data_IF_566938235517
#
_entry.id   IF_566938235517
#
_cell.length_a   1.000
_cell.length_b   1.000
_cell.length_c   1.000
_cell.angle_alpha   90.00
_cell.angle_beta   90.00
_cell.angle_gamma   90.00
#
_symmetry.space_group_name_H-M   'P 1'
#
loop_
_entity.id
_entity.type
_entity.pdbx_description
1 polymer ?
#
# COMPACT_ATOMS: atom_id res chain seq x y z
N UNK A 1 -10.78 3.38 -4.42
CA UNK A 1 -10.26 3.50 -2.98
C UNK A 1 -8.71 2.84 -2.74
N UNK A 2 -8.23 3.75 -1.38
CA UNK A 2 -6.70 3.04 -1.67
C UNK A 2 -6.79 2.28 -0.48
N UNK A 3 -5.97 1.19 -0.35
CA UNK A 3 -6.11 0.28 1.46
C UNK A 3 -4.91 -0.22 1.74
N UNK A 4 -4.62 -0.42 2.45
CA UNK A 4 -2.92 -0.82 2.74
C UNK A 4 -3.31 -1.85 3.88
N UNK A 5 -2.22 -3.18 3.66
CA UNK A 5 -2.73 -4.50 4.45
C UNK A 5 -1.00 -4.93 4.18
N UNK A 6 -0.62 -5.12 5.96
CA UNK A 6 0.71 -5.58 6.62
C UNK A 6 -0.08 -7.34 6.63
N UNK A 7 0.86 -7.98 5.78
CA UNK A 7 1.34 -9.27 5.47
C UNK A 7 2.68 -9.90 6.09
N UNK A 8 2.37 -11.13 7.34
CA UNK A 8 3.47 -11.47 7.66
C UNK A 8 4.69 -12.40 7.10
N UNK A 9 5.51 -12.17 6.53
CA UNK A 9 6.46 -12.27 5.50
C UNK A 9 6.99 -13.94 5.81
N UNK A 10 6.77 -14.92 4.20
CA UNK A 10 7.45 -16.35 4.95
C UNK A 10 8.93 -16.69 4.97
N UNK A 11 9.46 -17.36 5.68
CA UNK A 11 10.44 -17.99 6.34
C UNK A 11 12.31 -17.03 5.17
N UNK A 12 11.87 -17.65 3.92
CA UNK A 12 12.41 -17.52 2.63
C UNK A 12 13.11 -15.87 1.69
N UNK A 13 11.51 -15.41 2.73
CA UNK A 13 11.59 -13.94 2.05
C UNK A 13 12.88 -13.05 2.71
N UNK A 14 13.56 -12.15 1.88
CA UNK A 14 14.88 -11.25 2.52
C UNK A 14 14.75 -10.41 3.14
N UNK A 15 15.24 -10.28 4.57
CA UNK A 15 15.49 -9.48 5.65
C UNK A 15 15.46 -7.67 5.27
N UNK A 16 15.99 -7.45 4.48
CA UNK A 16 16.38 -6.22 3.62
C UNK A 16 14.99 -5.99 3.01
N UNK A 17 14.03 -6.71 2.85
CA UNK A 17 12.53 -6.53 2.12
C UNK A 17 11.53 -6.40 2.79
N UNK A 18 11.88 -6.64 4.39
CA UNK A 18 10.42 -6.77 5.25
C UNK A 18 11.35 -5.62 6.48
N UNK A 19 9.97 -5.50 6.73
CA UNK A 19 9.96 -4.46 7.97
C UNK A 19 8.88 -5.12 8.96
N UNK A 20 9.10 -4.17 10.24
CA UNK A 20 7.87 -4.43 11.43
C UNK A 20 7.05 -3.43 10.93
N UNK A 21 5.69 -3.58 11.34
CA UNK A 21 4.43 -3.06 11.83
C UNK A 21 4.34 -2.91 13.07
N UNK A 22 4.39 -1.95 13.67
CA UNK A 22 4.06 -1.81 14.90
C UNK A 22 2.59 -2.37 15.44
N UNK A 23 1.81 -2.08 14.89
CA UNK A 23 0.27 -2.34 14.66
C UNK A 23 0.31 -4.11 15.42
N UNK A 24 0.79 -5.12 14.58
CA UNK A 24 0.49 -6.21 13.54
C UNK A 24 1.84 -7.08 14.76
N UNK A 25 3.06 -6.90 15.06
CA UNK A 25 3.85 -7.38 15.60
C UNK A 25 4.86 -8.05 15.15
N UNK A 26 4.87 -8.20 14.16
CA UNK A 26 5.53 -9.70 13.27
C UNK A 26 6.27 -8.72 11.72
N UNK A 27 7.22 -9.55 11.39
CA UNK A 27 8.23 -9.01 10.15
C UNK A 27 7.26 -9.25 9.22
N UNK A 28 7.20 -8.34 8.05
CA UNK A 28 6.26 -8.47 6.89
C UNK A 28 6.26 -7.56 5.46
N UNK A 29 5.39 -7.60 4.80
CA UNK A 29 5.84 -6.66 3.93
C UNK A 29 4.51 -5.87 4.07
N UNK A 30 4.10 -4.71 3.35
CA UNK A 30 2.97 -4.09 3.13
C UNK A 30 2.53 -3.62 1.93
N UNK A 31 1.64 -4.26 1.41
CA UNK A 31 0.78 -4.09 0.49
C UNK A 31 -0.11 -2.48 0.08
N UNK A 32 0.10 -1.97 -0.70
CA UNK A 32 -1.22 -1.04 -0.77
C UNK A 32 -1.96 -1.28 -2.51
N UNK A 33 -2.75 -1.59 -2.65
CA UNK A 33 -3.93 -1.47 -3.55
C UNK A 33 -4.70 0.19 -3.52
N UNK A 34 -4.72 0.42 -5.05
CA UNK A 34 -5.52 1.50 -5.62
C UNK A 34 -6.54 0.32 -6.27
N UNK A 35 -7.71 0.69 -5.95
CA UNK A 35 -8.76 -0.13 -6.84
C UNK A 35 -10.02 0.99 -7.55
N UNK A 36 -10.73 0.74 -8.53
CA UNK A 36 -11.91 0.98 -8.78
C UNK A 36 -13.41 1.01 -7.86
N UNK A 37 -14.41 1.55 -8.40
CA UNK A 37 -15.58 1.17 -7.70
C UNK A 37 -16.12 0.02 -7.87
N UNK A 38 -15.35 -1.15 -8.93
CA UNK A 38 -16.44 -2.28 -8.95
C UNK A 38 -15.31 -3.25 -8.28
N UNK A 39 -13.98 -2.61 -7.63
CA UNK A 39 -13.12 -3.57 -7.16
C UNK A 39 -11.80 -3.89 -7.83
N UNK A 40 -11.75 -3.83 -9.31
CA UNK A 40 -10.82 -3.63 -10.11
C UNK A 40 -9.35 -2.92 -9.67
N UNK A 41 -8.20 -3.93 -9.82
CA UNK A 41 -6.76 -2.90 -9.67
C UNK A 41 -6.12 -2.22 -10.81
N UNK A 42 -6.18 -0.75 -10.15
CA UNK A 42 -5.87 0.27 -10.48
C UNK A 42 -4.20 -0.25 -10.68
N UNK A 43 -3.62 0.21 -9.38
CA UNK A 43 -2.01 0.47 -9.04
C UNK A 43 -2.02 -0.89 -7.83
N UNK A 44 -0.52 -1.46 -8.03
CA UNK A 44 -0.37 -1.77 -6.68
C UNK A 44 0.96 -1.25 -6.39
N UNK A 45 1.53 -1.49 -4.81
CA UNK A 45 2.99 -1.35 -4.32
C UNK A 45 3.00 -2.41 -3.12
N UNK A 46 4.10 -2.80 -3.13
CA UNK A 46 4.92 -3.71 -2.05
C UNK A 46 6.04 -2.95 -1.74
N UNK A 47 5.75 -3.31 0.14
CA UNK A 47 6.87 -2.34 0.49
C UNK A 47 7.52 -3.11 2.05
N UNK A 48 8.41 -3.08 2.47
CA UNK A 48 8.90 -3.52 3.75
C UNK A 48 7.58 -2.76 4.87
N UNK A 49 7.15 -3.91 5.54
CA UNK A 49 5.90 -3.71 6.36
C UNK A 49 5.80 -2.13 7.51
N UNK A 50 7.44 -1.82 7.46
CA UNK A 50 7.55 -0.78 8.48
C UNK A 50 7.64 0.52 7.52
N UNK A 51 7.16 0.46 6.37
CA UNK A 51 6.73 1.62 5.57
C UNK A 51 5.50 2.37 5.82
N UNK A 52 5.29 3.51 6.22
CA UNK A 52 3.83 4.37 6.40
C UNK A 52 2.44 4.42 5.39
N UNK A 53 1.38 4.34 5.64
CA UNK A 53 0.30 4.05 5.05
C UNK A 53 0.31 5.48 4.30
N UNK A 54 0.57 6.88 4.62
CA UNK A 54 1.00 7.80 3.74
C UNK A 54 1.63 7.46 2.91
N UNK A 55 3.12 6.90 2.78
CA UNK A 55 4.10 7.09 2.11
C UNK A 55 3.74 5.89 1.20
N UNK A 56 3.03 4.81 1.20
CA UNK A 56 1.96 4.00 0.11
C UNK A 56 1.03 4.27 -0.77
N UNK A 57 0.59 5.54 0.30
CA UNK A 57 -0.46 6.07 -0.75
C UNK A 57 -0.17 7.05 -1.56
N UNK A 58 1.11 7.76 -1.72
CA UNK A 58 1.41 8.76 -2.50
C UNK A 58 1.86 7.70 -3.40
N UNK A 59 2.74 6.85 -3.64
CA UNK A 59 3.41 6.07 -4.15
C UNK A 59 2.48 5.23 -5.43
N UNK A 60 1.03 5.09 -4.70
CA UNK A 60 0.34 4.50 -5.47
C UNK A 60 -0.75 5.82 -5.92
N UNK A 61 -1.06 6.74 -5.38
CA UNK A 61 -1.30 7.94 -6.38
C UNK A 61 -0.38 8.58 -7.72
N UNK A 62 0.60 8.43 -7.34
CA UNK A 62 1.75 8.15 -8.56
C UNK A 62 1.40 7.37 -9.97
N UNK A 63 1.04 6.22 -9.21
CA UNK A 63 0.86 4.99 -10.34
C UNK A 63 -0.42 5.55 -11.09
N UNK A 64 -1.09 5.61 -10.34
CA UNK A 64 -2.77 6.30 -10.88
C UNK A 64 -2.87 7.37 -12.30
N UNK A 65 -1.94 8.35 -11.57
CA UNK A 65 -1.98 9.36 -12.60
C UNK A 65 -1.10 8.99 -14.01
N UNK A 66 0.10 8.17 -13.49
CA UNK A 66 0.59 7.65 -15.05
C UNK A 66 0.06 6.64 -15.67
N UNK A 67 -1.43 5.82 -15.14
CA UNK A 67 -1.89 4.90 -15.58
C UNK A 67 -3.22 5.08 -16.17
N UNK A 68 -4.03 5.60 -15.63
CA UNK A 68 -5.20 6.35 -15.51
C UNK A 68 -5.56 8.41 -14.99
N UNK A 69 -5.22 8.58 -15.64
CA UNK A 69 -5.10 10.20 -15.60
C UNK A 69 -6.47 10.95 -15.38
N UNK A 70 -7.75 10.23 -15.64
CA UNK A 70 -9.06 10.31 -15.58
C UNK A 70 -9.41 10.08 -14.03
N UNK A 71 -8.76 9.71 -13.65
CA UNK A 71 -9.17 9.25 -11.59
C UNK A 71 -8.70 10.75 -10.92
N UNK A 72 -9.62 11.42 -10.50
CA UNK A 72 -9.84 12.80 -9.82
C UNK A 72 -10.10 12.70 -8.54
N UNK A 73 -10.35 11.09 -8.05
CA UNK A 73 -10.87 11.70 -6.85
C UNK A 73 -10.21 9.74 -5.91
N UNK A 74 -10.12 10.18 -4.80
CA UNK A 74 -9.17 9.03 -3.87
C UNK A 74 -10.20 9.27 -2.91
N UNK A 75 -11.08 7.48 -2.23
CA UNK A 75 -11.66 7.16 -0.78
C UNK A 75 -10.28 6.52 0.06
N UNK A 76 -9.87 7.04 0.95
CA UNK A 76 -8.60 6.25 1.53
C UNK A 76 -9.13 6.48 3.24
N UNK A 77 -8.82 5.83 4.20
CA UNK A 77 -8.76 5.61 5.49
C UNK A 77 -8.04 6.92 5.89
N UNK A 78 -9.01 6.79 7.64
CA UNK A 78 -8.06 8.26 8.51
C UNK A 78 -6.30 8.09 8.80
N UNK A 79 -6.37 6.93 8.58
CA UNK A 79 -4.61 6.88 8.73
C UNK A 79 -3.91 7.24 7.46
N UNK A 80 -4.55 7.50 6.45
CA UNK A 80 -3.81 8.77 5.20
C UNK A 80 -3.74 10.13 5.57
N UNK A 81 -2.58 10.55 6.20
CA UNK A 81 -2.54 12.11 6.28
C UNK A 81 -2.15 12.76 4.63
N UNK A 82 -2.67 13.87 4.99
CA UNK A 82 -2.70 14.74 4.30
C UNK A 82 -1.14 15.62 4.29
#
# INVERSE_FOLDING_TARGET
MLDTQSIRAANHVPAATTGKDAGKKVPGRKRGLAVDALGLIIAVVVTAASVTDTAIGVRLLDKVVEHTPTVTLAWVDAGFKQ
#
